data_IF_098332173477
#
_entry.id   IF_098332173477
#
_cell.length_a   1.000
_cell.length_b   1.000
_cell.length_c   1.000
_cell.angle_alpha   90.00
_cell.angle_beta   90.00
_cell.angle_gamma   90.00
#
_symmetry.space_group_name_H-M   'P 1'
#
loop_
_entity.id
_entity.type
_entity.pdbx_description
1 polymer ?
#
# COMPACT_ATOMS: atom_id res chain seq x y z
N UNK A 1 -36.25 -2.87 -14.41
CA UNK A 1 -35.05 -2.11 -14.04
C UNK A 1 -34.81 -1.33 -12.41
N UNK A 2 -35.80 -0.78 -12.26
CA UNK A 2 -35.78 0.03 -10.95
C UNK A 2 -35.77 -0.83 -9.68
N UNK A 3 -36.52 -2.21 -9.76
CA UNK A 3 -36.21 -3.03 -8.44
C UNK A 3 -35.03 -3.57 -7.96
N UNK A 4 -34.16 -3.91 -9.45
CA UNK A 4 -33.20 -4.22 -9.22
C UNK A 4 -31.47 -3.11 -8.88
N UNK A 5 -31.83 -1.88 -9.20
CA UNK A 5 -31.17 -0.36 -8.40
C UNK A 5 -31.50 -0.40 -7.36
N UNK A 6 -32.44 -0.49 -6.89
CA UNK A 6 -32.65 -0.35 -5.05
C UNK A 6 -32.17 -1.70 -4.47
N UNK A 7 -32.49 -2.83 -5.41
CA UNK A 7 -31.77 -3.77 -4.27
C UNK A 7 -30.27 -3.81 -4.28
N UNK A 8 -29.75 -3.19 -5.28
CA UNK A 8 -28.09 -3.28 -5.41
C UNK A 8 -27.88 -1.43 -4.35
N UNK A 9 -28.76 -0.97 -4.36
CA UNK A 9 -27.97 0.45 -3.59
C UNK A 9 -28.69 -0.03 -2.19
N UNK A 10 -29.85 -0.93 -1.74
CA UNK A 10 -29.69 -1.31 -0.05
C UNK A 10 -28.86 -2.34 0.19
N UNK A 11 -28.05 -2.98 -0.71
CA UNK A 11 -26.69 -4.02 -0.16
C UNK A 11 -25.51 -3.72 -0.59
N UNK A 12 -25.88 -2.14 -0.47
CA UNK A 12 -23.89 -1.49 -0.87
C UNK A 12 -23.70 -1.40 0.58
N UNK A 13 -22.39 -2.22 0.44
CA UNK A 13 -21.72 -1.85 2.06
C UNK A 13 -21.40 -0.83 2.16
N UNK A 14 -21.58 -0.33 3.22
CA UNK A 14 -21.36 1.63 3.77
C UNK A 14 -20.17 1.11 4.46
N UNK A 15 -18.89 1.56 3.81
CA UNK A 15 -17.89 1.09 4.55
C UNK A 15 -18.05 2.35 5.44
N UNK A 16 -18.21 2.57 6.67
CA UNK A 16 -18.66 3.42 7.59
C UNK A 16 -17.59 4.10 8.10
N UNK A 17 -16.00 4.22 8.01
CA UNK A 17 -15.00 4.68 8.49
C UNK A 17 -14.04 4.09 7.22
N UNK A 18 -13.56 5.87 6.93
CA UNK A 18 -12.67 5.64 5.88
C UNK A 18 -11.16 5.64 6.63
N UNK A 19 -10.43 4.69 6.65
CA UNK A 19 -9.36 4.98 7.44
C UNK A 19 -8.38 5.86 6.74
N UNK A 20 -8.34 6.81 8.04
CA UNK A 20 -7.46 7.93 8.14
C UNK A 20 -5.67 7.48 7.42
N UNK A 21 -5.14 8.01 6.49
CA UNK A 21 -3.78 8.16 6.12
C UNK A 21 -3.06 9.35 6.47
N UNK A 22 -2.18 9.11 7.10
CA UNK A 22 -1.10 10.09 7.08
C UNK A 22 -0.22 10.37 5.95
N UNK A 23 0.00 11.09 5.68
CA UNK A 23 0.31 11.48 4.85
C UNK A 23 2.01 12.50 4.70
N UNK A 24 2.51 12.60 6.09
CA UNK A 24 3.32 13.55 6.48
C UNK A 24 4.66 12.29 7.04
N UNK A 25 4.09 11.45 7.45
CA UNK A 25 5.09 10.34 8.31
C UNK A 25 6.21 9.51 7.39
N UNK A 26 7.06 9.82 7.36
CA UNK A 26 7.69 9.43 6.31
C UNK A 26 9.00 8.57 6.86
N UNK A 27 9.15 8.11 7.86
CA UNK A 27 10.14 6.91 8.96
C UNK A 27 10.33 5.73 8.62
N UNK A 28 11.11 4.84 8.22
CA UNK A 28 11.06 3.79 8.46
C UNK A 28 11.03 2.60 9.19
N UNK A 29 10.35 2.77 10.44
CA UNK A 29 10.34 2.82 11.58
C UNK A 29 10.31 1.15 11.83
N UNK A 30 11.19 0.44 12.91
CA UNK A 30 11.63 -1.21 12.92
C UNK A 30 10.04 -1.21 13.90
N UNK A 31 9.90 -2.76 13.23
CA UNK A 31 8.52 -3.35 14.13
C UNK A 31 8.71 -3.24 15.50
N UNK A 32 9.99 -3.37 16.29
CA UNK A 32 9.97 -3.24 17.62
C UNK A 32 9.70 -1.75 18.25
N UNK A 33 9.72 -0.74 17.24
CA UNK A 33 10.05 0.71 17.39
C UNK A 33 9.18 1.68 17.50
N UNK A 34 8.11 1.01 16.28
CA UNK A 34 6.92 1.40 15.89
C UNK A 34 6.45 2.01 16.91
N UNK A 35 5.84 3.33 17.28
CA UNK A 35 4.45 3.82 17.82
C UNK A 35 3.82 3.29 17.63
N UNK A 36 2.92 2.37 18.65
CA UNK A 36 1.64 1.47 18.79
C UNK A 36 0.56 2.79 19.69
N UNK A 37 0.95 3.51 20.28
CA UNK A 37 -0.02 4.51 21.73
C UNK A 37 -1.51 4.93 20.44
N UNK A 38 -1.49 5.02 19.08
CA UNK A 38 -2.37 5.60 18.16
C UNK A 38 -2.70 7.15 19.08
N UNK A 39 -1.89 7.36 20.44
CA UNK A 39 -2.74 8.50 20.98
C UNK A 39 -2.99 10.37 19.66
N UNK A 40 -2.09 10.17 19.11
CA UNK A 40 -2.32 11.33 18.15
C UNK A 40 -2.89 10.60 16.52
N UNK A 41 -2.65 9.83 15.92
CA UNK A 41 -2.36 8.98 14.41
C UNK A 41 -2.40 7.75 14.85
N UNK A 42 -3.45 6.78 14.66
CA UNK A 42 -3.55 5.57 14.46
C UNK A 42 -2.41 4.89 13.50
N UNK A 43 -1.21 3.81 14.25
CA UNK A 43 0.01 3.39 13.81
C UNK A 43 -0.48 2.69 12.12
N UNK A 44 -1.72 2.43 12.15
CA UNK A 44 -2.48 1.72 10.85
C UNK A 44 -2.45 2.87 9.80
N UNK A 45 -2.97 3.85 10.27
CA UNK A 45 -3.05 5.22 9.41
C UNK A 45 -1.41 5.29 8.48
N UNK A 46 -0.76 4.66 8.95
CA UNK A 46 0.94 4.92 8.79
C UNK A 46 1.15 3.90 7.76
N UNK A 47 1.16 2.67 8.50
CA UNK A 47 1.70 0.94 8.28
C UNK A 47 0.81 0.61 7.73
N UNK A 48 -0.45 0.60 7.80
CA UNK A 48 -1.71 -0.75 7.41
C UNK A 48 -1.93 -1.56 8.66
N UNK A 49 -2.76 -2.49 8.34
CA UNK A 49 -3.09 -3.21 9.72
C UNK A 49 -1.88 -4.62 10.04
N UNK A 50 -1.86 -5.07 8.73
CA UNK A 50 -0.43 -6.23 9.36
C UNK A 50 0.91 -5.82 9.63
N UNK A 51 1.38 -4.59 9.34
CA UNK A 51 2.38 -4.43 9.90
C UNK A 51 2.33 -4.07 11.08
N UNK A 52 1.37 -2.91 11.37
CA UNK A 52 1.44 -3.02 13.03
C UNK A 52 0.91 -4.14 13.77
N UNK A 53 -0.05 -5.25 13.43
CA UNK A 53 -0.35 -6.31 14.33
C UNK A 53 0.55 -7.15 14.29
N UNK A 54 1.69 -6.96 13.42
CA UNK A 54 3.00 -8.03 13.89
C UNK A 54 3.86 -7.32 14.47
N UNK A 55 4.18 -5.97 14.66
CA UNK A 55 4.55 -4.81 15.62
C UNK A 55 4.12 -5.45 17.15
N UNK A 56 2.55 -5.14 17.04
CA UNK A 56 1.90 -5.24 18.65
C UNK A 56 2.45 -7.24 18.56
N UNK A 57 2.09 -8.13 18.01
CA UNK A 57 2.74 -9.07 18.28
C UNK A 57 3.86 -9.45 19.00
N UNK A 58 5.05 -9.22 18.20
CA UNK A 58 6.02 -8.83 18.68
C UNK A 58 6.26 -8.29 19.79
N UNK A 59 5.90 -7.50 20.68
CA UNK A 59 5.68 -7.09 22.07
C UNK A 59 4.97 -8.06 23.07
N UNK A 60 4.29 -9.03 22.67
CA UNK A 60 3.79 -9.87 23.60
C UNK A 60 4.36 -10.94 23.50
N UNK A 61 4.99 -11.35 22.40
CA UNK A 61 6.23 -12.73 22.30
C UNK A 61 7.47 -12.22 23.60
N UNK A 62 7.69 -12.84 24.42
CA UNK A 62 8.25 -13.05 25.37
C UNK A 62 8.69 -14.10 25.52
N UNK A 63 9.50 -14.27 26.87
CA UNK A 63 10.27 -15.67 27.79
C UNK A 63 10.87 -16.58 26.35
N UNK A 64 10.00 -17.80 26.50
CA UNK A 64 10.16 -18.84 25.76
C UNK A 64 9.99 -18.71 24.47
N UNK A 65 9.05 -17.57 23.81
CA UNK A 65 8.66 -17.58 22.22
C UNK A 65 9.70 -16.11 21.83
N UNK A 66 10.18 -15.32 22.87
CA UNK A 66 11.96 -14.40 22.17
C UNK A 66 12.56 -14.75 20.68
N UNK A 67 12.72 -16.11 20.47
CA UNK A 67 13.17 -16.69 19.09
C UNK A 67 11.95 -16.45 18.29
N UNK A 68 10.96 -16.31 18.52
CA UNK A 68 9.95 -16.03 17.24
C UNK A 68 9.31 -14.41 16.59
N UNK A 69 9.86 -13.76 17.48
CA UNK A 69 10.29 -12.24 17.16
C UNK A 69 10.43 -11.79 15.96
N UNK A 70 9.97 -11.77 14.82
CA UNK A 70 9.79 -11.28 13.52
C UNK A 70 10.56 -9.76 13.56
N UNK A 71 11.50 -9.84 12.71
CA UNK A 71 12.46 -8.63 12.48
C UNK A 71 12.04 -8.10 11.15
N UNK A 72 11.84 -6.74 11.05
CA UNK A 72 11.45 -6.06 10.18
C UNK A 72 11.52 -4.24 10.45
N UNK A 73 10.80 -3.77 9.35
CA UNK A 73 10.25 -2.71 9.33
C UNK A 73 9.33 -1.94 8.24
N UNK A 74 8.59 -1.09 8.72
CA UNK A 74 7.15 -0.62 8.22
C UNK A 74 7.65 0.51 7.24
N UNK A 75 7.52 0.56 5.85
CA UNK A 75 7.65 1.02 4.90
C UNK A 75 5.94 2.08 5.07
N UNK A 76 6.02 3.45 5.23
CA UNK A 76 4.87 4.15 5.54
C UNK A 76 4.06 4.66 3.88
N UNK A 77 2.71 4.20 3.96
CA UNK A 77 1.88 4.92 3.42
C UNK A 77 2.35 6.24 2.56
N UNK A 78 2.48 7.04 3.01
CA UNK A 78 3.71 8.37 2.70
C UNK A 78 4.49 8.12 1.34
N UNK A 79 5.29 7.14 0.84
CA UNK A 79 5.70 6.80 -0.30
C UNK A 79 4.85 6.37 -1.14
N UNK A 80 3.72 5.64 -1.07
CA UNK A 80 2.73 5.19 -1.91
C UNK A 80 2.07 6.46 -2.67
N UNK A 81 1.76 7.46 -1.54
CA UNK A 81 1.35 8.99 -2.00
C UNK A 81 2.17 9.42 -3.01
N UNK A 82 3.32 9.79 -2.59
CA UNK A 82 4.44 10.17 -3.37
C UNK A 82 4.60 9.62 -5.01
N UNK A 83 5.02 8.10 -4.87
CA UNK A 83 4.48 7.72 -6.14
C UNK A 83 3.52 7.99 -7.07
N UNK A 84 2.14 7.93 -6.20
CA UNK A 84 1.30 8.09 -7.37
C UNK A 84 1.03 9.89 -7.38
N UNK A 85 1.89 10.64 -6.85
CA UNK A 85 1.89 12.11 -7.09
C UNK A 85 2.99 12.38 -8.26
N UNK A 86 3.87 11.77 -7.98
CA UNK A 86 5.00 11.98 -9.01
C UNK A 86 4.84 11.65 -10.80
N UNK A 87 4.95 10.59 -10.47
CA UNK A 87 4.52 9.62 -12.27
C UNK A 87 3.65 10.08 -12.48
N UNK A 88 3.37 10.27 -13.92
CA UNK A 88 2.73 10.72 -14.83
C UNK A 88 2.31 9.19 -16.21
N UNK A 89 1.11 9.71 -16.53
CA UNK A 89 0.19 9.12 -17.73
C UNK A 89 -0.61 9.78 -18.41
N UNK A 90 -1.39 9.38 -19.74
CA UNK A 90 -1.88 10.35 -20.58
C UNK A 90 -3.24 10.18 -19.43
N UNK A 91 -4.16 11.02 -19.55
CA UNK A 91 -5.48 11.84 -18.73
C UNK A 91 -6.48 10.88 -19.39
N UNK A 92 -7.07 10.14 -18.67
CA UNK A 92 -8.72 8.80 -18.95
C UNK A 92 -9.69 9.85 -19.46
N UNK A 93 -9.85 11.15 -19.52
CA UNK A 93 -10.66 12.31 -20.41
C UNK A 93 -10.31 12.48 -21.09
N UNK A 94 -8.69 13.16 -21.97
CA UNK A 94 -7.86 13.25 -22.43
C UNK A 94 -6.70 12.71 -22.59
N UNK A 95 -6.41 11.89 -24.24
CA UNK A 95 -5.44 11.29 -24.07
C UNK A 95 -4.03 12.21 -24.29
N UNK A 96 -4.76 13.18 -25.20
CA UNK A 96 -3.49 14.85 -25.33
C UNK A 96 -2.65 14.91 -23.91
N UNK A 97 -3.22 14.83 -22.75
CA UNK A 97 -2.60 15.47 -22.01
C UNK A 97 -2.12 14.26 -20.78
N UNK A 98 -1.19 14.69 -20.45
CA UNK A 98 -0.57 14.20 -18.92
C UNK A 98 -0.65 14.46 -17.56
N UNK A 99 -1.14 13.55 -16.77
CA UNK A 99 -1.91 13.77 -15.31
C UNK A 99 -0.58 13.12 -14.32
N UNK A 100 -1.15 13.22 -13.47
CA UNK A 100 -0.09 11.96 -12.47
C UNK A 100 -1.39 11.11 -12.40
N UNK A 101 -0.60 10.28 -11.99
CA UNK A 101 -1.40 8.54 -11.29
C UNK A 101 -2.72 8.61 -10.75
N UNK A 102 -2.45 9.66 -9.31
CA UNK A 102 -3.86 10.63 -8.79
C UNK A 102 -4.68 10.91 -9.86
N UNK A 103 -4.41 11.93 -10.23
CA UNK A 103 -5.52 12.37 -11.13
C UNK A 103 -6.00 11.39 -12.10
N UNK A 104 -5.26 11.03 -12.69
CA UNK A 104 -5.65 9.72 -14.10
C UNK A 104 -7.02 8.71 -13.24
N UNK A 105 -6.79 8.10 -12.33
CA UNK A 105 -7.26 7.44 -11.32
C UNK A 105 -8.49 7.81 -10.73
N UNK A 106 -8.74 8.81 -10.59
CA UNK A 106 -9.76 10.28 -10.16
C UNK A 106 -10.80 10.51 -11.30
N UNK A 107 -9.94 10.95 -12.70
CA UNK A 107 -10.64 10.80 -13.71
C UNK A 107 -11.91 9.40 -14.44
N UNK A 108 -10.91 8.43 -13.64
CA UNK A 108 -11.97 7.48 -14.00
C UNK A 108 -13.19 7.11 -13.14
N UNK A 109 -12.41 7.43 -11.39
CA UNK A 109 -13.36 6.97 -10.43
C UNK A 109 -14.73 8.29 -10.80
N UNK A 110 -14.61 9.37 -11.03
CA UNK A 110 -15.28 10.33 -11.59
C UNK A 110 -16.46 10.15 -12.68
N UNK A 111 -16.06 9.07 -13.61
CA UNK A 111 -16.23 7.94 -14.86
C UNK A 111 -17.86 7.69 -14.97
N UNK A 112 -19.26 8.24 -15.07
CA UNK A 112 -20.37 7.06 -15.11
C UNK A 112 -20.52 6.27 -15.52
N UNK A 113 -19.50 5.88 -16.33
CA UNK A 113 -19.44 4.17 -17.33
C UNK A 113 -18.37 3.85 -16.55
N UNK A 114 -17.59 4.39 -15.71
CA UNK A 114 -16.59 3.54 -15.02
C UNK A 114 -17.60 2.61 -13.35
N UNK A 115 -18.38 3.77 -12.80
CA UNK A 115 -19.18 3.33 -12.25
C UNK A 115 -20.09 2.39 -12.29
N UNK A 116 -20.53 1.86 -13.70
CA UNK A 116 -21.53 0.77 -14.13
C UNK A 116 -21.47 0.13 -14.85
N UNK A 117 -20.09 0.03 -15.33
CA UNK A 117 -19.79 -0.79 -16.38
C UNK A 117 -18.58 -1.60 -15.75
N UNK A 118 -19.02 -3.03 -15.25
CA UNK A 118 -17.38 -3.47 -14.73
C UNK A 118 -16.71 -4.34 -15.66
N UNK A 119 -16.88 -4.78 -16.92
CA UNK A 119 -16.16 -4.72 -17.82
C UNK A 119 -15.03 -4.11 -18.16
N UNK A 120 -15.91 -2.48 -18.57
CA UNK A 120 -14.43 -1.58 -18.12
C UNK A 120 -13.37 -1.41 -17.40
N UNK A 121 -14.13 -1.00 -15.82
CA UNK A 121 -13.54 -0.96 -14.57
C UNK A 121 -12.57 -1.91 -14.62
N UNK A 122 -12.94 -3.29 -14.93
CA UNK A 122 -11.70 -4.13 -14.57
C UNK A 122 -10.25 -4.00 -16.07
N UNK A 123 -10.90 -3.67 -17.00
CA UNK A 123 -9.84 -3.00 -17.91
C UNK A 123 -9.05 -2.19 -17.33
N UNK A 124 -9.65 -0.73 -17.25
CA UNK A 124 -8.93 0.49 -17.23
C UNK A 124 -8.32 0.20 -15.63
N UNK A 125 -8.70 -0.45 -14.34
CA UNK A 125 -7.86 -0.64 -13.76
C UNK A 125 -6.39 -1.40 -13.98
N UNK A 126 -6.22 -2.77 -14.45
CA UNK A 126 -5.85 -3.38 -14.93
C UNK A 126 -4.25 -2.76 -16.03
N UNK A 127 -5.15 -1.81 -17.02
CA UNK A 127 -4.40 -1.11 -18.02
C UNK A 127 -3.49 -0.30 -16.76
N UNK A 128 -4.00 0.34 -16.04
CA UNK A 128 -3.35 1.44 -15.24
C UNK A 128 -2.19 0.36 -14.66
N UNK A 129 -2.56 -0.43 -13.95
CA UNK A 129 -1.40 -1.99 -12.93
C UNK A 129 -0.48 -1.96 -13.72
N UNK A 130 -0.62 -2.17 -15.30
CA UNK A 130 0.24 -2.69 -15.98
C UNK A 130 1.78 -1.53 -16.80
N UNK A 131 0.55 -0.42 -17.07
CA UNK A 131 1.71 0.82 -16.56
C UNK A 131 2.55 1.43 -16.02
N UNK A 132 1.62 1.01 -15.12
CA UNK A 132 2.59 1.73 -13.15
C UNK A 132 3.91 0.61 -13.14
N UNK A 133 3.55 -0.46 -13.21
CA UNK A 133 4.40 -1.30 -13.16
C UNK A 133 5.65 -1.14 -14.42
N UNK A 134 5.36 -0.67 -15.12
CA UNK A 134 6.59 -0.56 -16.75
C UNK A 134 7.20 0.60 -16.63
N UNK A 135 6.35 1.57 -16.19
CA UNK A 135 6.41 3.03 -16.29
C UNK A 135 6.87 4.01 -14.89
N UNK A 136 6.21 3.12 -13.93
CA UNK A 136 6.23 3.93 -13.13
C UNK A 136 8.00 3.94 -12.23
N UNK A 137 8.16 5.21 -11.90
CA UNK A 137 9.68 5.33 -11.05
C UNK A 137 9.30 5.61 -9.64
N UNK A 138 10.37 4.73 -8.54
CA UNK A 138 10.58 5.30 -7.09
C UNK A 138 11.73 6.32 -7.43
N UNK A 139 11.33 7.49 -6.29
CA UNK A 139 12.99 8.31 -6.36
C UNK A 139 14.21 7.67 -5.76
N UNK A 140 15.16 7.29 -6.66
CA UNK A 140 16.51 6.72 -5.97
C UNK A 140 17.08 7.28 -4.21
N UNK A 141 16.87 8.37 -4.22
CA UNK A 141 17.22 8.41 -2.47
C UNK A 141 16.02 7.80 -1.46
N UNK A 142 14.73 7.77 -2.28
CA UNK A 142 14.03 5.78 -1.29
C UNK A 142 14.49 4.77 -1.58
N UNK A 143 15.13 4.36 -2.62
CA UNK A 143 15.90 2.67 -2.71
C UNK A 143 17.04 2.73 -2.01
N UNK A 144 17.94 4.03 -2.14
CA UNK A 144 19.05 3.64 -1.08
C UNK A 144 18.63 3.99 0.34
N UNK A 145 17.72 5.03 0.51
CA UNK A 145 17.54 4.48 2.23
C UNK A 145 16.82 3.17 2.45
N UNK A 146 15.91 2.64 1.79
CA UNK A 146 15.50 0.82 1.98
C UNK A 146 16.39 0.16 1.81
N UNK A 147 17.34 0.14 0.85
CA UNK A 147 18.84 -0.91 0.70
C UNK A 147 19.68 -0.22 2.36
N UNK A 148 19.75 0.81 2.74
CA UNK A 148 20.64 0.95 4.10
C UNK A 148 19.67 0.50 5.10
N UNK A 149 18.24 0.84 5.22
CA UNK A 149 17.62 0.09 6.27
C UNK A 149 17.76 -1.24 6.22
N UNK A 150 17.57 -1.96 5.00
CA UNK A 150 17.52 -3.66 5.34
C UNK A 150 19.31 -4.00 5.74
N UNK A 151 19.90 -3.71 5.15
CA UNK A 151 21.24 -4.19 5.85
C UNK A 151 21.24 -3.43 7.43
N UNK A 152 20.63 -2.56 8.15
CA UNK A 152 20.89 -2.29 9.31
C UNK A 152 20.22 -3.30 10.25
N UNK A 153 18.79 -3.89 9.77
CA UNK A 153 17.81 -4.42 10.48
C UNK A 153 17.88 -5.97 10.26
N UNK A 154 19.21 -6.52 8.72
CA UNK A 154 19.03 -7.77 8.56
C UNK A 154 20.44 -8.05 8.57
N UNK A 155 21.23 -7.31 8.85
CA UNK A 155 22.60 -7.67 9.21
C UNK A 155 23.63 -7.36 7.89
N UNK A 156 22.97 -7.67 6.64
CA UNK A 156 23.93 -7.78 5.18
C UNK A 156 23.06 -7.58 4.01
N UNK A 157 23.46 -7.17 2.88
CA UNK A 157 23.24 -6.89 1.79
C UNK A 157 22.66 -7.89 0.88
N UNK A 158 23.03 -9.29 1.00
CA UNK A 158 22.89 -10.53 0.83
C UNK A 158 21.77 -11.39 1.02
N UNK A 159 21.15 -10.58 2.65
CA UNK A 159 20.01 -11.54 3.19
C UNK A 159 18.75 -11.17 2.37
N UNK A 160 18.50 -12.13 2.05
CA UNK A 160 16.55 -12.36 0.89
C UNK A 160 15.66 -11.69 1.62
N UNK A 161 14.86 -10.30 1.69
CA UNK A 161 13.81 -10.18 2.56
C UNK A 161 12.86 -10.40 1.80
N UNK A 162 11.85 -10.04 2.55
CA UNK A 162 10.09 -10.14 1.37
C UNK A 162 9.73 -8.68 1.90
N UNK A 163 9.33 -8.10 0.86
CA UNK A 163 8.50 -6.93 0.87
C UNK A 163 6.85 -7.41 0.80
N UNK A 164 6.07 -7.15 1.72
CA UNK A 164 4.64 -7.10 2.16
C UNK A 164 4.04 -5.84 2.41
N UNK A 165 2.63 -6.14 1.66
CA UNK A 165 2.09 -4.85 1.42
C UNK A 165 1.05 -5.43 2.64
N UNK A 166 0.87 -3.98 3.36
CA UNK A 166 -0.06 -3.85 4.98
C UNK A 166 -0.87 -3.04 4.35
N UNK A 167 -2.32 -3.39 4.13
CA UNK A 167 -3.20 -2.07 3.56
C UNK A 167 -3.78 -1.40 4.89
N UNK A 168 -4.18 0.11 4.97
CA UNK A 168 -4.88 0.30 6.12
C UNK A 168 -6.50 -0.34 6.18
N UNK A 169 -7.13 -0.97 5.53
CA UNK A 169 -9.10 -1.00 4.89
C UNK A 169 -8.61 -2.52 5.13
N UNK A 170 -7.02 -3.15 5.70
CA UNK A 170 -7.30 -4.38 5.47
C UNK A 170 -7.98 -5.17 6.83
N UNK A 171 -8.61 -4.59 7.88
CA UNK A 171 -9.02 -5.26 9.27
C UNK A 171 -10.70 -4.59 9.28
N UNK A 172 -10.86 -3.99 7.99
CA UNK A 172 -12.54 -3.09 8.23
C UNK A 172 -13.55 -4.13 7.94
N UNK A 173 -14.22 -4.33 8.94
CA UNK A 173 -15.30 -5.27 9.23
C UNK A 173 -16.18 -5.83 7.83
N UNK A 174 -16.24 -4.39 6.85
CA UNK A 174 -16.92 -4.47 5.72
C UNK A 174 -15.73 -4.37 4.44
N UNK A 175 -14.76 -5.07 4.63
CA UNK A 175 -13.65 -5.43 3.58
C UNK A 175 -12.68 -6.44 3.98
N UNK A 176 -13.10 -7.60 3.18
CA UNK A 176 -11.74 -8.18 3.76
C UNK A 176 -10.61 -8.27 2.46
N UNK A 177 -9.75 -7.64 2.84
CA UNK A 177 -8.78 -7.48 2.36
C UNK A 177 -7.44 -8.77 1.60
N UNK A 178 -8.10 -9.55 3.07
CA UNK A 178 -6.61 -11.28 2.43
C UNK A 178 -6.49 -11.77 1.09
N UNK A 179 -5.21 -11.77 0.71
CA UNK A 179 -4.87 -12.19 -0.46
C UNK A 179 -4.96 -11.77 -1.90
N UNK A 180 -5.15 -10.38 -2.04
CA UNK A 180 -5.23 -9.31 -2.81
C UNK A 180 -4.12 -8.60 -3.21
N UNK A 181 -3.28 -8.94 -2.52
CA UNK A 181 -1.95 -8.37 -2.47
C UNK A 181 -0.29 -9.55 -2.79
N UNK A 182 0.39 -8.89 -4.02
CA UNK A 182 1.40 -9.67 -4.14
C UNK A 182 2.88 -9.88 -2.87
N UNK A 183 3.27 -11.07 -3.01
CA UNK A 183 4.46 -11.04 -2.28
C UNK A 183 5.90 -11.02 -2.82
N UNK A 184 6.75 -10.13 -2.74
CA UNK A 184 7.63 -10.83 -3.67
C UNK A 184 9.30 -10.76 -2.76
N UNK A 185 10.01 -11.29 -3.26
CA UNK A 185 11.50 -11.61 -2.46
C UNK A 185 12.55 -10.66 -3.09
N UNK A 186 13.34 -10.03 -1.82
CA UNK A 186 14.22 -9.19 -3.30
C UNK A 186 15.41 -9.30 -2.08
N UNK A 187 16.79 -9.30 -2.32
CA UNK A 187 18.08 -8.71 -1.79
C UNK A 187 18.29 -7.44 -1.75
N UNK A 188 19.51 -6.86 -1.48
CA UNK A 188 20.20 -5.47 -1.49
C UNK A 188 21.18 -5.50 -2.92
N UNK A 189 21.72 -6.75 -2.67
CA UNK A 189 22.56 -7.36 -3.93
C UNK A 189 21.77 -7.36 -5.49
N UNK A 190 20.78 -7.76 -4.88
CA UNK A 190 19.95 -7.38 -6.87
C UNK A 190 20.13 -6.15 -7.30
N UNK A 191 20.43 -5.29 -6.75
CA UNK A 191 20.52 -3.82 -7.54
C UNK A 191 22.05 -3.43 -7.80
N UNK A 192 23.18 -4.68 -7.29
CA UNK A 192 24.47 -4.28 -7.56
C UNK A 192 24.92 -5.63 -9.11
N UNK A 193 23.91 -6.00 -9.48
CA UNK A 193 24.10 -6.95 -10.42
C UNK A 193 23.82 -6.80 -11.87
N UNK A 194 23.86 -5.10 -11.95
CA UNK A 194 23.80 -4.63 -13.46
C UNK A 194 25.23 -4.82 -14.12
#
# INVERSE_FOLDING_TARGET
MDEAEAFWASSRPQISIFPQVDQEFAELSSLNEMDLSGDIIPPEARFGGKATNLARLGRVLSGTFDDWVEVGFGIPVYYYLQFMRANRIASALDPTREVTYEEHLRELFDSKEFATNSEMRFRALQDFRDFARQNGGVEDELVDRLASRIVEIFGSAETMVRFRSSSNVEDALEFNGAGLYESTGVCVADTLDN
#
